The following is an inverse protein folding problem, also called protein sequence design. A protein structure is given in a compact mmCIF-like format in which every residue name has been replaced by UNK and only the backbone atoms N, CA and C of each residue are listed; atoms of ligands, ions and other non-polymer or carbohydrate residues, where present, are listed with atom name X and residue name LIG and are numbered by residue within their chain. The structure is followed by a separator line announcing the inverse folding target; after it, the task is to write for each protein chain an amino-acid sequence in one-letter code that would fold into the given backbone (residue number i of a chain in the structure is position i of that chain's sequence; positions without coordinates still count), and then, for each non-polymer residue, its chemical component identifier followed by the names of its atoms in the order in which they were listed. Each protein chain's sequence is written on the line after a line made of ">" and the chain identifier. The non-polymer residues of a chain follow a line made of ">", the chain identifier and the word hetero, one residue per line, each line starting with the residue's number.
data_IF_820517057077
#
_entry.id   IF_820517057077
#
_cell.length_a   1.000
_cell.length_b   1.000
_cell.length_c   1.000
_cell.angle_alpha   90.00
_cell.angle_beta   90.00
_cell.angle_gamma   90.00
#
_symmetry.space_group_name_H-M   'P 1'
#
loop_
_entity.id
_entity.type
_entity.pdbx_description
1 polymer ?
#
# COMPACT_ATOMS: atom_id res chain seq x y z
N UNK A 1 6.93 -10.90 -1.05
CA UNK A 1 7.80 -12.05 -0.14
C UNK A 1 8.37 -10.62 0.25
N UNK A 2 9.49 -10.97 1.08
CA UNK A 2 10.00 -10.25 2.47
C UNK A 2 11.10 -9.13 1.63
N UNK A 3 11.31 -9.18 0.73
CA UNK A 3 12.82 -8.99 -0.34
C UNK A 3 11.76 -6.97 -0.49
N UNK A 4 10.69 -7.53 -1.19
CA UNK A 4 10.12 -6.42 -1.48
C UNK A 4 9.30 -5.50 -0.82
N UNK A 5 9.15 -5.77 0.57
CA UNK A 5 8.38 -5.36 1.62
C UNK A 5 10.01 -4.73 2.29
N UNK A 6 10.88 -5.25 1.96
CA UNK A 6 12.33 -4.22 2.91
C UNK A 6 12.45 -3.23 1.53
N UNK A 7 12.59 -3.41 0.31
CA UNK A 7 13.30 -2.48 -0.30
C UNK A 7 11.59 -0.89 -0.62
N UNK A 8 10.71 -1.28 -0.03
CA UNK A 8 9.47 -0.24 0.18
C UNK A 8 9.84 0.36 1.71
N UNK A 9 10.25 0.05 2.53
CA UNK A 9 10.68 0.44 3.73
C UNK A 9 12.06 1.28 3.38
N UNK A 10 13.21 0.79 2.59
CA UNK A 10 13.98 1.74 2.95
C UNK A 10 13.53 2.69 1.52
N UNK A 11 13.05 2.92 0.39
CA UNK A 11 12.54 3.69 -0.15
C UNK A 11 11.87 4.81 0.16
N UNK A 12 10.88 4.58 1.67
CA UNK A 12 9.96 5.97 2.03
C UNK A 12 10.71 6.34 3.22
N UNK A 13 11.84 5.67 3.58
CA UNK A 13 12.67 6.42 4.41
C UNK A 13 13.51 7.38 3.93
N UNK A 14 14.03 6.67 2.94
CA UNK A 14 14.96 7.74 1.78
C UNK A 14 14.67 8.58 1.40
N UNK A 15 13.28 8.71 1.10
CA UNK A 15 12.16 9.85 0.18
C UNK A 15 11.30 10.40 1.25
N UNK A 16 11.48 11.25 2.66
CA UNK A 16 10.50 11.62 3.59
C UNK A 16 9.09 12.01 2.98
N UNK A 17 9.42 12.16 1.66
CA UNK A 17 7.99 13.23 0.68
C UNK A 17 7.08 12.08 0.04
N UNK A 18 7.34 10.54 0.61
CA UNK A 18 6.72 9.96 -0.32
C UNK A 18 5.92 9.22 1.49
N UNK A 19 4.09 10.13 1.36
CA UNK A 19 3.79 9.40 2.19
C UNK A 19 2.86 8.31 2.05
N UNK A 20 2.79 7.40 0.78
CA UNK A 20 2.08 6.13 0.91
C UNK A 20 2.67 5.94 -0.72
N UNK A 21 2.65 4.03 -0.68
CA UNK A 21 3.05 3.43 -1.93
C UNK A 21 2.05 2.26 -1.80
N UNK A 22 1.56 2.21 -3.34
CA UNK A 22 0.91 0.97 -3.88
C UNK A 22 2.03 0.11 -4.51
N UNK A 23 1.72 -1.01 -4.25
CA UNK A 23 2.50 -2.17 -4.89
C UNK A 23 1.97 -3.48 -5.27
N UNK A 24 2.52 -4.43 -5.94
CA UNK A 24 1.74 -5.73 -6.56
C UNK A 24 1.26 -4.92 -7.80
N UNK A 25 -0.23 -5.60 -8.18
CA UNK A 25 -1.41 -4.78 -8.99
C UNK A 25 -2.28 -4.02 -8.31
N UNK A 26 -2.25 -2.78 -9.01
CA UNK A 26 -2.68 -1.36 -7.93
C UNK A 26 -4.08 -1.22 -7.73
N UNK A 27 -4.53 -1.70 -9.26
CA UNK A 27 -6.08 -1.42 -9.25
C UNK A 27 -6.90 -1.09 -8.33
N UNK A 28 -7.15 -2.71 -7.89
CA UNK A 28 -8.09 -2.38 -6.45
C UNK A 28 -7.37 -1.80 -5.23
N UNK A 29 -6.32 -2.14 -5.13
CA UNK A 29 -5.59 -1.44 -3.82
C UNK A 29 -6.00 0.10 -4.08
N UNK A 30 -5.72 0.68 -5.38
CA UNK A 30 -5.94 1.82 -5.47
C UNK A 30 -7.42 2.66 -5.25
N UNK A 31 -8.85 1.65 -5.88
CA UNK A 31 -9.79 1.79 -5.52
C UNK A 31 -10.08 2.04 -4.11
N UNK A 32 -9.57 0.92 -3.41
CA UNK A 32 -9.96 1.23 -1.79
C UNK A 32 -9.19 2.07 -1.42
N UNK A 33 -8.26 2.81 -1.91
CA UNK A 33 -7.38 3.40 -1.11
C UNK A 33 -8.17 4.94 -1.36
N UNK A 34 -8.44 4.87 -2.34
CA UNK A 34 -9.22 6.31 -2.90
C UNK A 34 -10.71 6.27 -1.66
N UNK A 35 -11.46 5.12 -1.75
CA UNK A 35 -12.87 5.20 -0.66
C UNK A 35 -12.39 5.52 0.58
N UNK A 36 -11.24 5.11 1.02
CA UNK A 36 -11.30 4.76 2.57
C UNK A 36 -10.65 6.05 2.71
N UNK A 37 -9.37 6.95 2.03
CA UNK A 37 -8.94 7.90 2.41
C UNK A 37 -9.47 9.41 2.96
N UNK A 38 -11.08 9.04 2.17
CA UNK A 38 -11.96 10.02 1.97
C UNK A 38 -13.09 10.37 3.44
N UNK A 39 -12.56 9.05 4.30
CA UNK A 39 -13.73 8.83 5.60
C UNK A 39 -12.62 9.52 6.58
N UNK A 40 -13.87 10.04 7.49
CA UNK A 40 -13.53 11.06 8.62
C UNK A 40 -12.67 10.11 9.61
N UNK A 41 -12.28 8.55 9.21
CA UNK A 41 -11.70 7.81 9.89
C UNK A 41 -11.34 6.57 8.97
N UNK A 42 -10.18 6.83 8.49
CA UNK A 42 -9.91 5.86 7.65
C UNK A 42 -9.37 4.66 8.15
N UNK A 43 -9.02 3.57 8.04
CA UNK A 43 -8.36 2.31 8.46
C UNK A 43 -7.88 2.09 7.35
N UNK A 44 -6.87 2.40 7.06
CA UNK A 44 -5.44 2.07 6.15
C UNK A 44 -4.82 0.71 6.25
N UNK A 45 -4.59 0.26 7.28
CA UNK A 45 -4.47 -1.02 7.83
C UNK A 45 -5.02 -2.10 7.00
N UNK A 46 -6.67 -2.22 6.82
CA UNK A 46 -7.36 -3.46 6.10
C UNK A 46 -6.94 -3.21 4.55
N UNK A 47 -5.97 -2.58 3.80
CA UNK A 47 -5.88 -2.18 2.19
C UNK A 47 -4.73 -3.15 1.92
N UNK A 48 -4.75 -4.00 1.24
CA UNK A 48 -4.01 -5.02 0.89
C UNK A 48 -3.06 -4.40 -0.06
N UNK A 49 -2.03 -4.51 -0.37
CA UNK A 49 -0.90 -3.51 -1.22
C UNK A 49 -0.44 -1.94 -1.29
N UNK A 50 -0.89 -1.81 0.19
CA UNK A 50 -0.06 -0.29 0.81
C UNK A 50 0.57 -0.27 1.70
N UNK A 51 1.23 0.63 1.38
CA UNK A 51 2.58 1.10 2.05
C UNK A 51 2.08 2.41 2.78
N UNK A 52 2.25 3.16 3.68
CA UNK A 52 1.95 4.44 3.91
C UNK A 52 2.48 4.64 5.72
N UNK A 53 3.09 6.21 5.74
CA UNK A 53 3.36 6.31 7.00
C UNK A 53 2.46 6.88 8.20
N UNK A 54 2.22 6.30 9.87
CA UNK A 54 1.95 6.33 10.62
C UNK A 54 3.40 6.91 11.88
N UNK A 55 2.67 7.87 12.63
CA UNK A 55 3.45 8.08 13.73
C UNK A 55 5.08 8.46 13.65
N UNK A 56 5.44 8.59 12.18
CA UNK A 56 7.12 8.16 11.95
C UNK A 56 7.36 6.65 11.41
N UNK A 57 6.80 6.29 11.08
CA UNK A 57 6.76 4.83 11.24
C UNK A 57 6.93 4.92 9.21
N UNK A 58 7.19 3.66 9.04
CA UNK A 58 6.23 2.85 7.60
C UNK A 58 5.89 1.95 8.11
N UNK A 59 4.47 1.82 7.46
CA UNK A 59 3.31 0.31 7.61
C UNK A 59 3.12 -0.08 6.96
N UNK A 60 3.50 -1.41 6.31
CA UNK A 60 3.64 -2.26 4.82
C UNK A 60 2.46 -2.94 5.74
N UNK A 61 1.14 -3.33 4.78
CA UNK A 61 0.10 -4.14 4.42
C UNK A 61 0.28 -5.38 4.03
N UNK A 62 -0.25 -6.23 4.07
CA UNK A 62 -0.27 -8.01 3.72
C UNK A 62 0.01 -7.08 1.79
N UNK A 63 0.72 -7.89 0.83
CA UNK A 63 0.21 -8.01 -0.68
C UNK A 63 -0.94 -8.59 -0.88
N UNK A 64 -1.24 -8.08 -2.19
CA UNK A 64 -2.73 -8.90 -2.79
C UNK A 64 -2.08 -9.94 -3.55
N UNK A 65 -2.75 -11.13 -3.83
CA UNK A 65 -2.76 -12.43 -4.80
C UNK A 65 -2.60 -11.61 -6.14
N UNK A 66 -2.07 -12.25 -6.90
CA UNK A 66 -2.69 -11.92 -8.47
C UNK A 66 -3.74 -11.52 -9.22
N UNK A 67 -4.48 -10.73 -9.75
CA UNK A 67 -6.06 -11.36 -10.42
C UNK A 67 -5.16 -12.37 -11.49
N UNK A 68 -6.17 -13.43 -11.04
CA UNK A 68 -6.13 -14.76 -11.90
C UNK A 68 -6.57 -14.89 -13.29
N UNK A 69 -7.09 -13.66 -13.79
CA UNK A 69 -8.11 -13.30 -15.10
C UNK A 69 -7.78 -12.78 -15.66
N UNK A 70 -6.86 -11.97 -16.29
CA UNK A 70 -6.86 -11.06 -17.50
C UNK A 70 -7.86 -11.64 -18.74
N UNK A 71 -8.24 -12.98 -18.52
CA UNK A 71 -8.60 -13.43 -20.31
C UNK A 71 -10.36 -13.25 -20.17
N UNK A 72 -10.70 -12.05 -20.97
CA UNK A 72 -12.30 -11.83 -21.20
C UNK A 72 -11.92 -12.37 -22.70
#
# INVERSE_FOLDING_TARGET
>A
GPEASFEIKELMENNPFIDYVIFGEGEETFKEFLEEIQKTNPNLHKIRGLAYKENNDVIINEGREPIDNLDI
#
